data_IF_833139951188
#
_entry.id   IF_833139951188
#
_cell.length_a   1.000
_cell.length_b   1.000
_cell.length_c   1.000
_cell.angle_alpha   90.00
_cell.angle_beta   90.00
_cell.angle_gamma   90.00
#
_symmetry.space_group_name_H-M   'P 1'
#
loop_
_entity.id
_entity.type
_entity.pdbx_description
1 polymer ?
#
# COMPACT_ATOMS: atom_id res chain seq x y z
N UNK A 1 3.53 0.98 14.41
CA UNK A 1 2.55 -0.20 13.56
C UNK A 1 3.17 -1.28 13.83
N UNK A 2 3.28 -2.39 13.04
CA UNK A 2 3.87 -3.52 13.26
C UNK A 2 4.67 -3.60 11.60
N UNK A 3 4.69 -2.27 10.72
CA UNK A 3 5.03 -2.82 9.21
C UNK A 3 3.90 -3.28 8.17
N UNK A 4 5.14 -4.41 7.44
CA UNK A 4 4.20 -5.23 7.07
C UNK A 4 3.96 -6.13 7.31
N UNK A 5 2.71 -6.53 8.46
CA UNK A 5 2.12 -6.98 9.20
C UNK A 5 0.94 -7.57 8.99
N UNK A 6 0.09 -6.88 7.50
CA UNK A 6 -1.13 -6.99 7.78
C UNK A 6 -2.37 -6.64 7.97
N UNK A 7 -2.14 -5.26 9.32
CA UNK A 7 -2.85 -5.18 10.03
C UNK A 7 -3.98 -4.38 9.39
N UNK A 8 -3.65 -3.68 7.76
CA UNK A 8 -4.80 -2.84 7.56
C UNK A 8 -6.23 -3.82 7.15
N UNK A 9 -5.78 -5.05 6.72
CA UNK A 9 -6.86 -6.21 6.46
C UNK A 9 -7.51 -6.95 8.20
N UNK A 10 -6.85 -6.85 9.10
CA UNK A 10 -6.60 -7.15 10.25
C UNK A 10 -7.71 -6.43 11.06
N UNK A 11 -7.72 -5.01 11.28
CA UNK A 11 -7.98 -3.92 11.71
C UNK A 11 -9.04 -2.73 10.92
N UNK A 12 -8.89 -3.19 9.62
CA UNK A 12 -9.72 -2.65 8.79
C UNK A 12 -10.53 -1.87 9.49
N UNK A 13 -11.68 -1.82 10.18
CA UNK A 13 -12.80 -1.35 11.03
C UNK A 13 -11.87 0.41 11.19
N UNK A 14 -10.23 -0.07 11.56
CA UNK A 14 -9.95 1.35 12.34
C UNK A 14 -8.77 2.19 11.48
N UNK A 15 -8.01 1.07 10.19
CA UNK A 15 -7.55 1.90 9.72
C UNK A 15 -7.54 2.26 8.35
N UNK A 16 -8.90 1.53 7.50
CA UNK A 16 -9.17 2.31 6.29
C UNK A 16 -10.17 3.05 6.75
N UNK A 17 -10.13 3.98 7.96
CA UNK A 17 -11.00 5.19 8.33
C UNK A 17 -9.95 6.26 8.23
N UNK A 18 -8.81 6.22 8.60
CA UNK A 18 -7.49 6.98 8.37
C UNK A 18 -7.93 8.01 7.02
N UNK A 19 -7.79 9.33 7.30
CA UNK A 19 -7.86 9.78 6.48
C UNK A 19 -6.58 9.51 4.53
N UNK A 20 -5.61 9.35 4.79
CA UNK A 20 -4.55 8.76 4.22
C UNK A 20 -4.58 7.45 3.29
N UNK A 21 -5.81 6.54 3.79
CA UNK A 21 -6.17 5.27 3.35
C UNK A 21 -7.28 5.25 2.93
N UNK A 22 -8.26 6.68 2.42
CA UNK A 22 -8.99 6.62 2.08
C UNK A 22 -9.65 5.86 0.42
N UNK A 23 -10.33 5.07 0.18
CA UNK A 23 -10.16 4.04 -0.95
C UNK A 23 -9.77 2.69 -0.83
N UNK A 24 -9.07 2.16 0.17
CA UNK A 24 -8.48 1.11 0.60
C UNK A 24 -9.26 0.24 0.88
N UNK A 25 -10.59 0.15 1.29
CA UNK A 25 -11.19 -0.31 2.00
C UNK A 25 -11.83 -1.57 0.66
N UNK A 26 -11.97 -1.06 -0.22
CA UNK A 26 -12.34 -1.34 -1.55
C UNK A 26 -11.66 -2.96 -1.64
N UNK A 27 -10.01 -2.82 -1.67
CA UNK A 27 -9.01 -3.51 -2.42
C UNK A 27 -8.90 -4.73 -1.04
N UNK A 28 -9.33 -4.37 0.33
CA UNK A 28 -8.89 -5.09 1.39
C UNK A 28 -10.02 -6.05 1.80
N UNK A 29 -11.50 -5.51 1.39
CA UNK A 29 -12.71 -6.35 1.06
C UNK A 29 -12.42 -7.45 0.37
N UNK A 30 -11.87 -7.11 -1.37
CA UNK A 30 -12.01 -7.77 -2.46
C UNK A 30 -10.76 -8.71 -1.80
N UNK A 31 -9.99 -8.57 -1.09
CA UNK A 31 -8.41 -9.81 -0.63
C UNK A 31 -8.87 -10.42 0.75
N UNK A 32 -9.97 -10.13 1.49
CA UNK A 32 -10.39 -10.44 2.49
C UNK A 32 -10.50 -12.38 2.19
N UNK A 33 -11.37 -12.34 1.66
CA UNK A 33 -11.92 -13.92 1.04
C UNK A 33 -11.16 -14.50 0.49
N UNK A 34 -9.64 -14.17 0.00
CA UNK A 34 -8.76 -14.95 -0.53
C UNK A 34 -8.06 -15.48 0.02
N UNK A 35 -7.83 -14.43 1.62
CA UNK A 35 -6.70 -14.60 2.70
C UNK A 35 -7.64 -16.04 3.29
N UNK A 36 -8.80 -15.90 3.86
CA UNK A 36 -9.38 -16.44 4.29
C UNK A 36 -9.93 -18.02 3.77
N UNK A 37 -9.47 -18.26 2.24
CA UNK A 37 -9.67 -19.47 1.91
C UNK A 37 -7.80 -20.17 1.32
N UNK A 38 -6.94 -19.32 1.98
CA UNK A 38 -5.95 -19.97 1.87
C UNK A 38 -5.02 -20.25 3.37
N UNK A 39 -3.70 -20.75 3.15
CA UNK A 39 -3.50 -21.16 4.78
C UNK A 39 -2.28 -19.66 5.02
N UNK A 40 -2.57 -18.63 4.19
CA UNK A 40 -2.08 -17.36 4.03
C UNK A 40 -1.45 -16.46 5.41
N UNK A 41 -0.86 -15.75 6.45
CA UNK A 41 -1.22 -14.55 6.60
C UNK A 41 -1.68 -13.10 6.18
N UNK A 42 -2.57 -12.24 6.37
CA UNK A 42 -2.63 -11.22 5.79
C UNK A 42 -1.60 -10.35 5.37
N UNK A 43 -0.31 -10.00 6.05
CA UNK A 43 0.89 -10.01 5.66
C UNK A 43 1.59 -10.40 4.32
N UNK A 44 1.83 -11.55 4.43
CA UNK A 44 2.05 -12.22 3.23
C UNK A 44 1.31 -12.14 2.26
N UNK A 45 -0.02 -12.28 2.68
CA UNK A 45 -1.03 -12.37 0.97
C UNK A 45 -0.86 -10.79 0.32
N UNK A 46 -0.67 -10.03 1.10
CA UNK A 46 -1.04 -8.63 0.61
C UNK A 46 0.42 -8.57 -0.53
N UNK A 47 1.65 -8.45 0.17
CA UNK A 47 2.80 -8.58 -0.55
C UNK A 47 3.07 -9.47 -1.64
N UNK A 48 2.26 -11.07 -1.74
CA UNK A 48 2.16 -11.77 -2.19
C UNK A 48 1.47 -11.43 -3.77
N UNK A 49 0.44 -10.57 -2.89
CA UNK A 49 -0.79 -10.01 -4.28
C UNK A 49 -0.08 -8.98 -4.92
N UNK A 50 1.08 -8.13 -4.21
CA UNK A 50 1.74 -6.89 -4.69
C UNK A 50 2.52 -7.18 -5.86
N UNK A 51 3.06 -8.41 -5.42
CA UNK A 51 4.64 -8.95 -6.38
C UNK A 51 4.34 -9.53 -7.51
N UNK A 52 2.77 -10.59 -7.69
CA UNK A 52 2.29 -10.90 -8.48
C UNK A 52 1.43 -9.67 -9.49
N UNK A 53 1.08 -8.61 -8.74
CA UNK A 53 0.26 -7.92 -9.37
C UNK A 53 1.47 -6.87 -10.69
N UNK A 54 2.50 -6.74 -9.57
CA UNK A 54 3.38 -5.81 -10.52
C UNK A 54 3.93 -6.79 -11.71
N UNK A 55 4.32 -8.34 -11.68
CA UNK A 55 4.35 -9.33 -12.67
C UNK A 55 3.47 -9.11 -13.53
N UNK A 56 2.58 -8.73 -13.46
CA UNK A 56 1.36 -8.38 -14.52
C UNK A 56 1.72 -7.39 -15.53
N UNK A 57 2.71 -6.19 -14.86
CA UNK A 57 2.70 -4.92 -15.70
C UNK A 57 4.29 -5.00 -16.77
N UNK A 58 3.77 -4.58 -18.07
CA UNK A 58 5.19 -5.02 -18.98
C UNK A 58 5.96 -4.11 -18.63
N UNK A 59 7.49 -4.53 -18.64
CA UNK A 59 8.85 -4.07 -18.49
C UNK A 59 8.74 -4.08 -16.67
N UNK A 60 8.39 -4.46 -15.57
CA UNK A 60 8.04 -4.39 -14.48
C UNK A 60 9.11 -5.12 -14.03
N UNK A 61 9.78 -5.00 -12.85
CA UNK A 61 11.20 -5.86 -11.91
C UNK A 61 9.79 -7.05 -11.82
N UNK A 62 10.41 -8.37 -11.24
CA UNK A 62 10.20 -8.91 -10.21
C UNK A 62 10.49 -8.74 -9.09
N UNK A 63 9.53 -8.88 -8.12
CA UNK A 63 9.50 -8.41 -6.94
C UNK A 63 9.89 -9.69 -6.20
N UNK A 64 11.21 -9.78 -5.20
CA UNK A 64 11.19 -10.65 -4.02
C UNK A 64 10.07 -10.94 -3.28
N UNK A 65 9.46 -11.91 -3.07
CA UNK A 65 8.01 -12.59 -1.74
C UNK A 65 9.25 -13.49 -1.20
N UNK A 66 8.79 -12.56 0.00
CA UNK A 66 9.27 -13.67 1.43
C UNK A 66 8.19 -14.15 2.41
N UNK A 67 7.87 -15.30 2.52
CA UNK A 67 6.67 -15.89 3.16
C UNK A 67 7.23 -16.07 4.81
N UNK A 68 6.32 -15.76 5.59
CA UNK A 68 6.79 -15.90 7.20
C UNK A 68 6.37 -14.54 8.08
N UNK A 69 5.49 -14.02 7.65
CA UNK A 69 4.85 -12.83 8.36
C UNK A 69 4.15 -13.50 9.64
N UNK A 70 4.44 -13.29 10.76
CA UNK A 70 2.88 -13.18 11.82
C UNK A 70 2.03 -12.48 11.40
N UNK A 71 0.71 -12.69 12.29
CA UNK A 71 -0.86 -11.91 12.37
C UNK A 71 0.18 -10.77 13.55
N UNK A 72 -1.11 -9.68 12.97
CA UNK A 72 -0.64 -7.92 13.11
C UNK A 72 -0.59 -8.23 14.84
N UNK A 73 -0.31 -7.48 15.94
CA UNK A 73 -0.68 -7.35 17.48
C UNK A 73 -1.74 -6.12 17.27
N UNK A 74 -1.65 -5.30 16.82
CA UNK A 74 -2.36 -3.89 16.86
C UNK A 74 -2.24 -3.32 15.48
N UNK A 75 -3.33 -2.51 15.62
CA UNK A 75 -3.80 -1.90 14.76
C UNK A 75 -2.54 -0.37 14.36
N UNK A 76 -2.10 0.22 13.39
CA UNK A 76 -1.05 1.11 13.06
C UNK A 76 -1.94 2.56 13.27
N UNK A 77 -0.87 3.14 14.07
CA UNK A 77 -1.20 4.40 14.51
C UNK A 77 -1.56 5.60 13.10
N UNK A 78 -2.58 6.24 13.16
CA UNK A 78 -2.80 7.40 12.15
C UNK A 78 -1.57 8.22 11.85
N UNK A 79 -2.25 8.68 10.58
CA UNK A 79 -0.75 9.72 10.67
C UNK A 79 0.78 9.13 9.98
N UNK A 80 0.82 7.85 9.96
CA UNK A 80 1.60 7.35 9.11
C UNK A 80 2.49 7.10 7.84
N UNK A 81 0.78 7.30 6.81
CA UNK A 81 0.84 7.41 5.52
C UNK A 81 1.25 8.95 5.06
N UNK A 82 2.37 8.88 4.34
CA UNK A 82 2.02 10.54 3.83
C UNK A 82 1.23 10.50 2.64
N UNK A 83 0.59 11.97 2.90
CA UNK A 83 -0.46 12.76 2.10
C UNK A 83 -0.26 13.55 0.90
N UNK A 84 -0.81 13.11 -0.38
CA UNK A 84 -0.46 14.34 -1.39
C UNK A 84 -0.31 15.61 -1.27
N UNK A 85 -0.77 16.23 0.01
CA UNK A 85 -0.72 17.65 -0.09
C UNK A 85 0.57 17.87 1.15
N UNK A 86 1.30 16.84 1.55
CA UNK A 86 2.56 17.10 2.44
C UNK A 86 3.51 17.51 1.95
N UNK A 87 4.06 18.27 2.65
CA UNK A 87 5.38 19.17 1.74
C UNK A 87 6.54 17.58 1.92
N UNK A 88 7.83 17.99 0.53
CA UNK A 88 8.60 17.25 0.74
C UNK A 88 9.37 16.73 2.22
N UNK A 89 9.48 17.97 2.56
CA UNK A 89 10.15 17.80 4.03
C UNK A 89 9.32 16.49 4.73
N UNK A 90 8.02 16.69 5.00
CA UNK A 90 7.29 15.83 6.55
C UNK A 90 7.20 14.43 5.27
N UNK A 91 7.54 14.26 4.53
CA UNK A 91 7.37 13.38 3.87
C UNK A 91 8.24 12.36 3.51
N UNK A 92 9.83 13.30 3.28
CA UNK A 92 11.44 12.68 3.72
C UNK A 92 11.64 12.06 4.78
N UNK A 93 11.18 13.09 6.14
CA UNK A 93 11.17 13.01 7.26
C UNK A 93 10.61 11.93 7.65
N UNK A 94 8.93 11.21 6.82
CA UNK A 94 8.55 9.84 7.46
C UNK A 94 9.24 8.55 6.81
N UNK A 95 9.80 8.83 5.67
CA UNK A 95 10.11 7.72 5.04
C UNK A 95 11.62 7.63 5.93
N UNK A 96 12.73 8.42 6.33
CA UNK A 96 13.61 8.35 6.98
C UNK A 96 13.53 7.48 8.18
N UNK A 97 12.29 8.03 8.95
CA UNK A 97 11.96 7.03 10.28
C UNK A 97 11.20 5.67 10.08
N UNK A 98 10.89 5.25 8.70
CA UNK A 98 10.88 3.92 8.09
C UNK A 98 11.56 3.30 7.92
N UNK A 99 12.83 4.04 7.54
CA UNK A 99 14.21 3.80 7.04
C UNK A 99 14.86 3.63 5.66
N UNK A 100 14.09 4.71 4.50
CA UNK A 100 14.30 4.72 3.65
C UNK A 100 15.21 6.27 3.43
N UNK A 101 16.16 6.38 2.24
CA UNK A 101 16.95 7.35 2.00
C UNK A 101 16.18 7.94 1.05
N UNK A 102 16.26 9.38 0.96
CA UNK A 102 15.28 10.30 -0.31
C UNK A 102 15.40 9.16 -1.65
N UNK A 103 16.61 8.99 -2.42
CA UNK A 103 16.35 8.03 -3.60
C UNK A 103 15.91 6.94 -3.51
N UNK A 104 15.61 6.07 -2.37
CA UNK A 104 14.96 5.33 -2.17
C UNK A 104 12.92 5.67 -2.15
N UNK A 105 13.15 6.31 -1.84
CA UNK A 105 11.82 6.69 -1.73
C UNK A 105 11.35 7.73 -3.51
N UNK A 106 12.24 8.13 -4.07
CA UNK A 106 11.85 8.41 -5.23
C UNK A 106 11.77 7.17 -6.30
N UNK A 107 12.77 6.48 -5.99
CA UNK A 107 12.24 4.74 -6.35
C UNK A 107 10.92 3.90 -5.90
N UNK A 108 10.37 3.94 -4.65
CA UNK A 108 9.16 3.46 -4.80
C UNK A 108 8.48 4.42 -5.19
N UNK A 109 8.62 5.57 -6.01
CA UNK A 109 7.23 6.21 -6.07
C UNK A 109 7.31 5.86 -8.02
N UNK A 110 7.97 4.94 -8.24
CA UNK A 110 7.70 4.40 -9.87
C UNK A 110 6.46 3.80 -9.52
N UNK A 111 5.88 3.31 -8.63
CA UNK A 111 4.46 2.41 -8.31
C UNK A 111 3.51 3.50 -9.18
N UNK A 112 3.85 4.45 -9.03
CA UNK A 112 2.98 5.56 -9.53
C UNK A 112 3.01 5.43 -11.16
N UNK A 113 4.00 4.68 -11.95
CA UNK A 113 4.23 4.77 -13.32
C UNK A 113 2.85 3.63 -13.67
N UNK A 114 2.06 2.70 -12.82
CA UNK A 114 1.13 1.93 -12.94
C UNK A 114 -0.07 2.28 -12.00
N UNK A 115 -0.86 3.29 -11.26
CA UNK A 115 -1.52 3.98 -11.00
C UNK A 115 -2.06 4.95 -11.56
N UNK A 116 -3.00 5.30 -10.98
CA UNK A 116 -4.47 5.71 -11.16
C UNK A 116 -5.35 6.79 -9.51
N UNK A 117 -5.85 7.90 -9.13
CA UNK A 117 -6.52 8.27 -8.50
C UNK A 117 -7.72 8.21 -8.61
N UNK A 118 -8.58 8.11 -7.78
CA UNK A 118 -10.51 7.84 -7.47
C UNK A 118 -10.62 8.65 -6.69
N UNK A 119 -10.54 9.40 -5.46
CA UNK A 119 -10.83 9.77 -4.27
C UNK A 119 -10.11 11.02 -3.85
N UNK A 120 -9.34 12.31 -4.87
CA UNK A 120 -8.45 13.37 -4.87
C UNK A 120 -9.53 14.16 -5.65
N UNK A 121 -9.91 13.82 -6.87
CA UNK A 121 -11.30 14.79 -7.75
C UNK A 121 -12.38 13.28 -7.78
N UNK A 122 -13.14 13.29 -7.00
CA UNK A 122 -14.35 12.27 -7.26
C UNK A 122 -15.60 12.40 -8.12
N UNK A 123 -14.96 13.37 -8.71
CA UNK A 123 -15.69 13.85 -10.41
C UNK A 123 -15.17 13.19 -11.70
N UNK A 124 -13.77 12.23 -11.55
CA UNK A 124 -13.39 11.83 -12.47
C UNK A 124 -12.12 10.76 -11.65
N UNK A 125 -13.27 10.11 -10.98
CA UNK A 125 -12.55 8.53 -10.01
C UNK A 125 -11.59 7.89 -11.90
N UNK A 126 -10.42 7.05 -11.44
CA UNK A 126 -9.30 6.00 -12.36
C UNK A 126 -8.49 6.95 -12.92
N UNK A 127 -8.43 8.31 -13.04
CA UNK A 127 -7.63 9.42 -13.86
C UNK A 127 -6.13 8.72 -13.43
N UNK A 128 -5.68 8.31 -14.57
CA UNK A 128 -3.98 7.84 -14.37
C UNK A 128 -2.51 9.11 -14.16
N UNK A 129 -2.23 8.90 -13.63
CA UNK A 129 -0.87 9.44 -13.04
C UNK A 129 0.36 9.57 -14.41
N UNK A 130 -0.03 9.09 -15.10
CA UNK A 130 1.18 8.76 -16.65
C UNK A 130 -0.15 8.40 -17.63
N UNK A 131 0.92 8.63 -19.07
CA UNK A 131 -0.29 8.19 -19.92
C UNK A 131 -0.41 6.56 -20.59
N UNK A 132 0.67 5.77 -19.39
CA UNK A 132 0.10 4.30 -19.62
C UNK A 132 0.41 3.66 -18.66
N UNK A 133 -0.97 3.75 -18.23
CA UNK A 133 -0.97 2.95 -16.09
C UNK A 133 -1.42 1.27 -16.30
#
# INVERSE_FOLDING_TARGET
GGGADGSIVTFSDIETVFHANGGIDGIVEAQKPFIAAHTLTPGDFIQFAGAVAVSNCPGAPRLDFLMGRPLPKAASPDLLVPEPFDNTTKILARFADAGFTPNEVVALLASHTVAAADHIDPTIPGTPFDSTP
#
